data_IF_524229814449
#
_entry.id   IF_524229814449
#
_cell.length_a   1.000
_cell.length_b   1.000
_cell.length_c   1.000
_cell.angle_alpha   90.00
_cell.angle_beta   90.00
_cell.angle_gamma   90.00
#
_symmetry.space_group_name_H-M   'P 1'
#
loop_
_entity.id
_entity.type
_entity.pdbx_description
1 polymer ?
#
# COMPACT_ATOMS: atom_id res chain seq x y z
N UNK A 1 23.67 -32.73 -17.79
CA UNK A 1 23.73 -32.30 -16.57
C UNK A 1 23.69 -32.66 -15.03
N UNK A 2 24.99 -33.13 -14.67
CA UNK A 2 24.92 -33.65 -13.25
C UNK A 2 24.28 -33.24 -12.35
N UNK A 3 24.01 -34.09 -11.28
CA UNK A 3 23.04 -33.49 -9.99
C UNK A 3 24.11 -33.16 -9.01
N UNK A 4 23.74 -32.02 -8.11
CA UNK A 4 25.35 -31.41 -7.19
C UNK A 4 25.11 -32.66 -6.46
N UNK A 5 26.62 -32.72 -5.19
CA UNK A 5 26.20 -33.78 -4.21
C UNK A 5 25.83 -32.94 -3.32
N UNK A 6 24.85 -33.72 -2.08
CA UNK A 6 24.52 -33.45 -0.66
C UNK A 6 25.15 -32.27 -0.40
N UNK A 7 26.32 -32.48 -0.08
CA UNK A 7 27.10 -30.98 0.22
C UNK A 7 27.22 -30.30 -0.66
N UNK A 8 27.61 -29.93 -1.57
CA UNK A 8 27.22 -28.91 -2.53
C UNK A 8 25.91 -28.27 -2.67
N UNK A 9 24.71 -28.91 -2.56
CA UNK A 9 23.36 -28.46 -2.03
C UNK A 9 23.12 -27.55 -1.06
N UNK A 10 23.83 -28.67 0.07
CA UNK A 10 23.38 -27.71 1.57
C UNK A 10 24.29 -26.51 1.22
N UNK A 11 25.43 -26.43 0.78
CA UNK A 11 26.51 -24.81 0.85
C UNK A 11 25.56 -24.40 0.04
N UNK A 12 24.97 -24.54 -0.89
CA UNK A 12 24.04 -23.33 -2.06
C UNK A 12 22.73 -23.27 -1.13
N UNK A 13 21.86 -24.21 -0.56
CA UNK A 13 20.95 -23.90 0.48
C UNK A 13 21.31 -22.91 1.42
N UNK A 14 22.24 -23.17 2.39
CA UNK A 14 22.79 -22.15 3.11
C UNK A 14 23.27 -20.62 2.49
N UNK A 15 23.81 -20.48 1.34
CA UNK A 15 24.11 -19.25 0.85
C UNK A 15 23.02 -18.90 0.13
N UNK A 16 21.56 -19.36 0.13
CA UNK A 16 20.71 -18.78 -0.46
C UNK A 16 19.36 -18.15 0.86
N UNK A 17 19.66 -19.02 1.89
CA UNK A 17 19.20 -18.61 3.18
C UNK A 17 19.68 -17.00 4.05
N UNK A 18 20.86 -17.09 3.89
CA UNK A 18 22.20 -16.32 4.32
C UNK A 18 21.44 -15.34 3.75
N UNK A 19 21.45 -15.10 2.32
CA UNK A 19 21.24 -13.94 0.83
C UNK A 19 19.23 -13.20 1.46
N UNK A 20 18.95 -14.26 1.64
CA UNK A 20 16.99 -14.11 2.17
C UNK A 20 16.94 -13.65 3.72
N UNK A 21 17.76 -13.98 4.30
CA UNK A 21 17.64 -13.45 5.91
C UNK A 21 18.53 -11.41 5.64
N UNK A 22 19.36 -10.83 4.89
CA UNK A 22 19.99 -9.89 4.48
C UNK A 22 18.57 -9.03 5.12
N UNK A 23 17.43 -8.86 4.43
CA UNK A 23 16.80 -7.77 4.85
C UNK A 23 16.33 -7.45 6.11
N UNK A 24 15.55 -8.86 6.79
CA UNK A 24 15.35 -8.88 8.10
C UNK A 24 16.48 -8.70 9.24
N UNK A 25 17.83 -8.90 9.02
CA UNK A 25 18.72 -8.52 9.39
C UNK A 25 19.39 -7.01 9.59
N UNK A 26 18.80 -6.30 8.34
CA UNK A 26 19.38 -5.13 7.95
C UNK A 26 18.38 -4.55 8.28
N UNK A 27 17.29 -5.04 9.08
CA UNK A 27 15.88 -4.40 9.68
C UNK A 27 16.22 -4.06 11.26
N UNK A 28 16.67 -5.29 12.04
CA UNK A 28 17.12 -5.21 12.98
C UNK A 28 18.19 -4.73 13.59
N UNK A 29 19.34 -4.38 12.76
CA UNK A 29 20.67 -3.92 12.61
C UNK A 29 20.48 -2.38 12.62
N UNK A 30 19.07 -1.83 12.07
CA UNK A 30 19.33 -0.29 11.42
C UNK A 30 19.96 -0.01 9.97
N UNK A 31 20.45 -0.57 9.29
CA UNK A 31 21.19 -0.83 8.42
C UNK A 31 20.75 -0.86 7.31
N UNK A 32 20.61 0.21 6.52
CA UNK A 32 20.12 0.45 5.16
C UNK A 32 20.85 -0.20 4.11
N UNK A 33 21.96 -0.56 4.31
CA UNK A 33 22.70 -1.11 2.96
C UNK A 33 22.99 -2.52 3.08
N UNK A 34 22.61 -3.16 4.44
CA UNK A 34 22.30 -4.88 4.45
C UNK A 34 20.87 -4.91 4.09
N UNK A 35 19.46 -4.03 3.92
CA UNK A 35 18.60 -3.83 3.48
C UNK A 35 18.40 -3.83 1.72
N UNK A 36 19.30 -2.92 1.26
CA UNK A 36 19.70 -2.40 0.33
C UNK A 36 20.13 -3.75 -0.53
N UNK A 37 20.73 -4.59 -0.04
CA UNK A 37 21.53 -5.16 -0.54
C UNK A 37 21.08 -6.83 -0.69
N UNK A 38 19.79 -6.99 0.37
CA UNK A 38 19.08 -8.08 0.66
C UNK A 38 17.88 -7.98 -0.79
N UNK A 39 17.52 -6.95 -0.68
CA UNK A 39 16.33 -6.28 -1.75
C UNK A 39 17.46 -6.17 -2.97
N UNK A 40 18.34 -6.14 -3.55
CA UNK A 40 18.67 -6.32 -4.85
C UNK A 40 19.48 -7.69 -5.47
N UNK A 41 19.18 -8.36 -4.28
CA UNK A 41 19.04 -10.19 -4.49
C UNK A 41 17.94 -10.42 -5.10
N UNK A 42 16.53 -9.74 -4.81
CA UNK A 42 15.26 -10.03 -5.00
C UNK A 42 15.12 -11.96 -4.35
N UNK A 43 16.36 -12.13 -3.36
CA UNK A 43 15.62 -13.78 -3.54
C UNK A 43 14.72 -13.86 -1.85
N UNK A 44 14.79 -13.16 -1.15
CA UNK A 44 13.29 -13.01 -0.61
C UNK A 44 12.55 -11.88 -0.39
N UNK A 45 11.29 -11.51 -0.35
CA UNK A 45 10.79 -10.25 0.26
C UNK A 45 10.85 -10.08 1.45
N UNK A 46 11.00 -8.54 2.47
CA UNK A 46 11.00 -8.18 3.34
C UNK A 46 9.90 -8.48 4.00
N UNK A 47 9.39 -9.66 5.28
CA UNK A 47 8.05 -9.99 5.01
C UNK A 47 7.53 -9.21 6.18
N UNK A 48 7.40 -7.29 6.75
CA UNK A 48 6.41 -6.63 6.96
C UNK A 48 5.44 -6.08 6.24
N UNK A 49 4.73 -7.28 5.92
CA UNK A 49 3.67 -7.04 4.36
C UNK A 49 2.07 -6.71 5.32
N UNK A 50 2.36 -7.76 6.83
CA UNK A 50 1.45 -6.97 7.42
C UNK A 50 0.97 -7.05 8.93
N UNK A 51 1.93 -5.77 9.30
CA UNK A 51 2.87 -5.56 10.12
C UNK A 51 2.07 -3.96 10.61
N UNK A 52 1.91 -2.88 11.82
CA UNK A 52 1.94 -1.94 11.82
C UNK A 52 2.95 -0.95 11.57
N UNK A 53 2.95 -0.39 11.08
CA UNK A 53 4.11 0.82 10.59
C UNK A 53 3.80 2.04 11.44
N UNK A 54 4.69 2.16 11.92
CA UNK A 54 5.02 3.82 12.68
C UNK A 54 3.29 4.20 13.49
N UNK A 55 2.62 3.06 13.79
CA UNK A 55 1.25 3.39 14.15
C UNK A 55 0.26 3.11 13.17
N UNK A 56 0.42 2.41 11.82
CA UNK A 56 -0.84 2.27 10.67
C UNK A 56 -0.31 1.19 10.54
N UNK A 57 -1.59 -0.09 11.00
CA UNK A 57 -2.11 -1.46 10.89
C UNK A 57 -2.90 -1.26 9.36
N UNK A 58 -2.87 -1.43 8.18
CA UNK A 58 -3.66 -1.24 7.13
C UNK A 58 -4.84 -2.34 7.16
N UNK A 59 -4.08 -3.70 7.58
CA UNK A 59 -5.19 -4.96 7.22
C UNK A 59 -6.03 -4.73 7.96
N UNK A 60 -6.05 -4.06 9.54
CA UNK A 60 -6.70 -3.83 10.24
C UNK A 60 -7.75 -2.85 10.73
N UNK A 61 -7.62 -1.45 9.81
CA UNK A 61 -8.21 -0.06 9.52
C UNK A 61 -9.38 -0.02 8.55
N UNK A 62 -10.17 0.76 9.07
CA UNK A 62 -11.10 1.01 8.04
C UNK A 62 -10.89 2.34 7.07
N UNK A 63 -11.52 1.92 6.06
CA UNK A 63 -10.82 3.40 4.88
C UNK A 63 -12.48 4.12 4.61
N UNK A 64 -12.37 5.18 4.85
CA UNK A 64 -13.42 6.24 3.94
C UNK A 64 -13.23 7.33 3.08
N UNK A 65 -13.80 6.93 1.78
CA UNK A 65 -13.55 7.71 1.12
C UNK A 65 -14.63 9.28 1.39
N UNK A 66 -14.12 9.90 1.38
CA UNK A 66 -15.17 11.37 1.13
C UNK A 66 -15.19 12.45 0.49
N UNK A 67 -16.04 12.88 -0.41
CA UNK A 67 -16.09 14.07 -1.30
C UNK A 67 -17.25 15.01 -1.22
N UNK A 68 -16.92 16.24 -2.14
CA UNK A 68 -18.00 17.02 -2.17
C UNK A 68 -19.13 16.65 -3.70
N UNK A 69 -20.07 17.08 -3.95
CA UNK A 69 -20.97 17.15 -4.91
C UNK A 69 -20.39 18.61 -5.59
N UNK A 70 -21.22 18.94 -6.74
CA UNK A 70 -21.53 19.92 -7.31
C UNK A 70 -22.27 20.78 -7.07
N UNK A 71 -22.91 20.53 -6.31
CA UNK A 71 -23.96 21.19 -5.36
C UNK A 71 -23.70 21.57 -3.89
N UNK A 72 -22.08 21.17 -3.26
CA UNK A 72 -21.14 21.04 -1.71
C UNK A 72 -21.89 20.35 -1.21
N UNK A 73 -22.93 19.07 -1.63
CA UNK A 73 -23.50 18.13 -0.56
C UNK A 73 -22.15 17.32 -0.07
N UNK A 74 -21.68 16.69 1.16
CA UNK A 74 -21.17 16.23 1.52
C UNK A 74 -21.42 14.51 1.48
N UNK A 75 -20.33 13.94 0.95
CA UNK A 75 -20.80 12.59 0.97
C UNK A 75 -19.22 11.22 1.28
N UNK A 76 -19.75 10.17 1.32
CA UNK A 76 -18.98 9.44 2.04
C UNK A 76 -18.83 7.77 1.22
N UNK A 77 -18.16 7.21 1.46
CA UNK A 77 -17.85 5.65 1.04
C UNK A 77 -17.21 4.88 1.54
N UNK A 78 -17.49 3.95 2.55
CA UNK A 78 -16.21 2.78 3.16
C UNK A 78 -15.81 1.87 2.15
N UNK A 79 -14.30 1.72 2.15
CA UNK A 79 -14.14 0.80 0.65
C UNK A 79 -13.80 -0.17 1.89
N UNK A 80 -15.17 -0.96 1.39
CA UNK A 80 -15.13 -2.51 1.68
C UNK A 80 -14.61 -3.40 0.58
N UNK A 81 -14.38 -4.63 1.13
CA UNK A 81 -13.83 -5.54 -0.05
C UNK A 81 -14.83 -5.69 -1.06
N UNK A 82 -16.46 -5.52 -1.02
CA UNK A 82 -17.21 -5.39 -2.19
C UNK A 82 -16.96 -4.31 -2.92
N UNK A 83 -16.49 -3.14 -2.33
CA UNK A 83 -16.35 -1.60 -3.19
C UNK A 83 -14.69 -2.20 -3.58
N UNK A 84 -13.74 -2.46 -3.16
CA UNK A 84 -12.34 -2.41 -4.07
C UNK A 84 -12.28 -3.81 -5.13
N UNK A 85 -13.06 -4.57 -4.72
CA UNK A 85 -13.47 -5.64 -5.74
C UNK A 85 -13.93 -4.87 -7.02
N UNK A 86 -14.14 -4.01 -7.34
CA UNK A 86 -14.27 -3.25 -8.51
C UNK A 86 -13.51 -2.79 -9.31
N UNK A 87 -12.23 -2.71 -8.81
CA UNK A 87 -10.97 -2.33 -9.08
C UNK A 87 -10.35 -3.53 -10.03
N UNK A 88 -10.60 -2.99 -11.36
CA UNK A 88 -10.12 -4.17 -12.47
C UNK A 88 -8.67 -4.28 -12.95
N UNK A 89 -8.23 -5.11 -13.72
CA UNK A 89 -7.23 -5.45 -13.93
C UNK A 89 -5.92 -6.02 -13.04
N UNK A 90 -4.93 -5.78 -13.41
CA UNK A 90 -3.99 -6.61 -12.80
C UNK A 90 -3.53 -6.24 -11.42
N UNK A 91 -2.78 -7.24 -10.66
CA UNK A 91 -2.70 -7.14 -9.23
C UNK A 91 -1.86 -5.68 -8.82
N UNK A 92 -0.67 -5.70 -9.62
CA UNK A 92 -0.02 -4.46 -9.22
C UNK A 92 -0.88 -3.11 -9.54
N UNK A 93 -2.01 -2.77 -10.26
CA UNK A 93 -2.37 -1.91 -10.95
C UNK A 93 -3.52 -1.54 -9.58
N UNK A 94 -4.04 -2.96 -9.07
CA UNK A 94 -5.01 -2.83 -7.75
C UNK A 94 -3.96 -1.81 -6.60
N UNK A 95 -2.72 -2.98 -6.28
CA UNK A 95 -1.72 -2.57 -5.33
C UNK A 95 -1.79 -1.06 -5.56
N UNK A 96 -1.20 -0.42 -6.47
CA UNK A 96 -0.75 0.52 -6.51
C UNK A 96 -1.81 1.76 -5.62
N UNK A 97 -2.87 1.60 -6.57
CA UNK A 97 -4.37 2.57 -6.07
C UNK A 97 -4.21 1.68 -5.09
N UNK A 98 -4.47 0.94 -3.82
CA UNK A 98 -4.56 0.77 -2.72
C UNK A 98 -3.67 0.89 -1.73
N UNK A 99 -2.64 1.34 -2.00
CA UNK A 99 -1.17 1.49 -1.37
C UNK A 99 -1.32 3.47 -1.13
N UNK A 100 -1.74 3.56 -2.14
CA UNK A 100 -2.17 5.16 -2.39
C UNK A 100 -3.27 5.87 -1.42
N UNK A 101 -4.27 4.96 -1.62
CA UNK A 101 -5.27 5.23 -0.32
C UNK A 101 -5.32 4.87 1.09
N UNK A 102 -4.89 3.91 1.26
CA UNK A 102 -4.69 2.94 2.68
C UNK A 102 -3.24 3.44 3.19
N UNK A 103 -2.03 3.80 2.46
CA UNK A 103 -0.64 3.89 3.22
C UNK A 103 0.04 5.16 3.19
N UNK A 104 -0.86 6.19 2.33
CA UNK A 104 -0.62 7.45 1.98
C UNK A 104 0.47 8.57 3.41
N UNK A 105 -0.66 7.93 4.79
CA UNK A 105 0.23 9.27 6.11
C UNK A 105 1.61 8.10 5.95
N UNK A 106 2.27 7.06 5.35
CA UNK A 106 3.79 6.44 5.62
C UNK A 106 4.06 6.94 4.65
N UNK A 107 3.64 7.22 3.20
CA UNK A 107 4.85 7.07 2.10
C UNK A 107 5.16 8.80 2.08
N UNK A 108 6.31 8.98 1.40
CA UNK A 108 6.48 10.69 1.12
C UNK A 108 5.23 11.11 -0.38
N UNK A 109 4.74 12.02 -0.30
CA UNK A 109 3.81 13.05 -0.80
C UNK A 109 3.79 12.27 -2.66
N UNK A 110 4.89 12.58 -2.91
CA UNK A 110 5.92 12.08 -4.33
C UNK A 110 5.74 10.60 -5.09
N UNK A 111 5.24 9.67 -4.17
CA UNK A 111 5.00 8.46 -4.54
C UNK A 111 3.11 7.98 -4.97
N UNK A 112 2.52 8.82 -3.82
CA UNK A 112 1.10 8.91 -3.33
C UNK A 112 0.46 9.86 -4.28
N UNK A 113 1.00 10.91 -4.03
CA UNK A 113 -0.06 11.86 -4.75
C UNK A 113 -0.87 11.91 -6.40
N UNK A 114 0.57 11.97 -7.15
CA UNK A 114 -0.10 11.75 -8.47
C UNK A 114 -0.66 10.78 -8.54
N UNK A 115 -0.83 9.57 -8.45
CA UNK A 115 -1.80 8.36 -8.12
C UNK A 115 -2.98 8.56 -7.89
N UNK A 116 -2.73 9.27 -6.48
CA UNK A 116 -4.07 9.32 -5.92
C UNK A 116 -5.18 10.40 -6.86
N UNK A 117 -4.76 11.53 -7.01
CA UNK A 117 -5.68 12.49 -8.31
C UNK A 117 -5.42 12.11 -9.52
N UNK A 118 -4.75 11.27 -9.80
CA UNK A 118 -5.37 10.62 -11.36
C UNK A 118 -6.11 9.58 -11.23
N UNK A 119 -5.94 8.92 -10.55
CA UNK A 119 -7.04 7.99 -9.91
C UNK A 119 -8.65 8.31 -9.76
N UNK A 120 -8.95 9.40 -9.17
CA UNK A 120 -10.11 10.27 -9.16
C UNK A 120 -10.53 11.52 -9.49
N UNK A 121 -9.60 12.12 -10.60
CA UNK A 121 -9.80 13.21 -11.59
C UNK A 121 -11.03 12.55 -12.38
N UNK A 122 -11.69 13.32 -12.99
CA UNK A 122 -12.49 13.48 -13.85
C UNK A 122 -12.41 12.40 -14.95
N UNK A 123 -13.76 11.06 -15.01
CA UNK A 123 -13.39 10.06 -15.74
C UNK A 123 -11.83 9.08 -15.36
N UNK A 124 -11.54 9.45 -14.13
CA UNK A 124 -9.83 8.87 -13.25
C UNK A 124 -10.80 7.42 -13.18
N UNK A 125 -10.01 6.30 -12.79
CA UNK A 125 -10.03 4.72 -13.21
C UNK A 125 -10.98 4.51 -11.78
N UNK A 126 -10.23 5.26 -10.83
CA UNK A 126 -11.02 4.71 -9.28
C UNK A 126 -12.63 5.16 -9.11
N UNK A 127 -12.13 7.11 -9.29
CA UNK A 127 -13.64 7.21 -9.98
C UNK A 127 -14.92 6.63 -10.23
N UNK A 128 -14.16 6.10 -11.92
CA UNK A 128 -15.32 5.46 -12.85
C UNK A 128 -15.39 3.66 -11.89
N UNK A 129 -14.72 3.00 -11.48
CA UNK A 129 -14.63 2.07 -10.74
C UNK A 129 -15.63 1.99 -9.28
N UNK A 130 -15.24 2.84 -8.71
CA UNK A 130 -16.05 3.04 -7.60
C UNK A 130 -17.87 3.60 -7.50
N UNK A 131 -17.82 4.03 -9.05
CA UNK A 131 -19.31 4.51 -9.10
C UNK A 131 -19.33 5.94 -8.78
N UNK A 132 -18.67 6.68 -8.42
CA UNK A 132 -18.16 7.99 -8.20
C UNK A 132 -18.85 9.06 -9.21
N UNK A 133 -19.70 10.37 -8.79
CA UNK A 133 -20.13 11.67 -9.81
C UNK A 133 -19.35 12.23 -10.52
N UNK A 134 -19.55 12.50 -11.35
CA UNK A 134 -18.64 13.01 -12.09
C UNK A 134 -18.08 14.45 -11.89
N UNK A 135 -18.47 14.97 -10.98
CA UNK A 135 -19.22 16.24 -10.35
C UNK A 135 -18.97 16.05 -8.96
N UNK A 136 -17.90 14.98 -8.42
CA UNK A 136 -17.23 14.79 -7.45
C UNK A 136 -16.04 15.84 -7.48
N UNK A 137 -16.09 16.21 -5.81
CA UNK A 137 -14.44 17.09 -5.87
C UNK A 137 -14.07 16.84 -4.89
N UNK A 138 -12.60 17.61 -4.20
CA UNK A 138 -12.28 17.90 -2.61
C UNK A 138 -12.43 16.53 -1.90
N UNK A 139 -11.47 15.37 -2.34
CA UNK A 139 -11.47 13.98 -2.29
C UNK A 139 -10.71 13.91 -0.95
N UNK A 140 -10.91 12.86 0.03
CA UNK A 140 -10.25 13.21 0.95
C UNK A 140 -10.48 11.11 1.21
N UNK A 141 -9.12 11.06 2.58
CA UNK A 141 -9.61 9.75 2.61
C UNK A 141 -9.09 9.48 4.21
N UNK A 142 -10.68 9.33 4.85
CA UNK A 142 -10.16 8.69 6.60
C UNK A 142 -9.83 7.57 6.09
N UNK A 143 -8.77 6.92 7.29
CA UNK A 143 -8.23 5.67 8.17
C UNK A 143 -8.43 5.71 9.59
N UNK A 144 -9.32 4.48 9.92
CA UNK A 144 -9.65 4.52 11.30
C UNK A 144 -9.22 3.34 11.53
N UNK A 145 -8.16 2.81 13.03
CA UNK A 145 -7.92 2.14 13.33
C UNK A 145 -8.99 0.75 14.00
N UNK A 146 -9.16 -0.35 13.73
CA UNK A 146 -9.96 -0.93 14.60
C UNK A 146 -9.30 -2.30 14.95
N UNK A 147 -8.24 -1.71 15.76
CA UNK A 147 -7.36 -2.73 16.31
C UNK A 147 -8.06 -2.50 17.83
N UNK A 148 -8.05 -3.37 18.82
CA UNK A 148 -8.80 -3.16 20.36
C UNK A 148 -7.90 -2.33 20.79
N UNK A 149 -8.49 -1.00 21.58
CA UNK A 149 -8.15 -0.22 22.36
C UNK A 149 -6.93 1.09 21.57
N UNK A 150 -7.33 1.04 20.43
CA UNK A 150 -6.77 1.99 19.55
C UNK A 150 -8.22 3.25 18.93
N UNK A 151 -7.83 4.19 19.18
CA UNK A 151 -8.76 5.33 18.53
C UNK A 151 -7.84 6.34 17.47
N UNK A 152 -6.99 5.59 16.82
CA UNK A 152 -6.66 6.57 16.04
C UNK A 152 -6.92 6.81 14.68
N UNK A 153 -6.88 7.60 14.26
CA UNK A 153 -7.78 8.78 13.07
C UNK A 153 -6.56 8.98 11.87
N UNK A 154 -6.90 9.21 10.95
CA UNK A 154 -5.50 9.56 10.19
C UNK A 154 -6.67 10.10 8.33
N UNK A 155 -6.54 11.70 8.50
CA UNK A 155 -7.21 12.10 7.65
C UNK A 155 -6.01 12.55 6.58
N UNK A 156 -6.51 12.78 5.05
CA UNK A 156 -5.84 12.98 4.32
C UNK A 156 -6.20 13.52 2.93
N UNK A 157 -5.87 14.77 2.62
CA UNK A 157 -6.59 15.45 1.28
C UNK A 157 -5.48 16.35 0.77
N UNK A 158 -5.17 15.05 -0.64
CA UNK A 158 -3.81 15.59 -1.65
C UNK A 158 -4.70 16.97 -2.44
N UNK A 159 -3.65 17.82 -2.25
CA UNK A 159 -3.88 19.08 -3.07
C UNK A 159 -4.02 18.43 -4.73
N UNK A 160 -4.97 18.17 -5.15
CA UNK A 160 -5.40 17.61 -6.75
C UNK A 160 -5.53 18.79 -7.50
N UNK A 161 -4.39 19.37 -8.48
CA UNK A 161 -5.05 20.02 -9.65
C UNK A 161 -6.44 19.61 -10.53
N UNK A 162 -7.40 19.93 -10.97
CA UNK A 162 -8.44 20.17 -11.52
C UNK A 162 -8.01 19.68 -12.95
#
# INVERSE_FOLDING_TARGET
MQRPTPKTANLAALGLVLAGCLPVTGYLLDSRALRGLGAATAAAPFPKVFSDVDGLETFASEFTLHWRDGEGGAHALVITPEVYSRLRGAYNRRNVYGAALSYAPRLPAELWQSVFCFGLAPRGPLRREFGLPDDARDFAVEIRAKTRNRTDRWMFQPPCKE
#
